data_IF_405151241281
#
_entry.id   IF_405151241281
#
_cell.length_a   1.000
_cell.length_b   1.000
_cell.length_c   1.000
_cell.angle_alpha   90.00
_cell.angle_beta   90.00
_cell.angle_gamma   90.00
#
_symmetry.space_group_name_H-M   'P 1'
#
loop_
_entity.id
_entity.type
_entity.pdbx_description
1 polymer ?
#
# COMPACT_ATOMS: atom_id res chain seq x y z
N UNK A 1 -1.98 -25.60 -5.11
CA UNK A 1 -2.89 -24.61 -6.40
C UNK A 1 -1.38 -23.93 -6.48
N UNK A 2 -1.28 -23.53 -8.20
CA UNK A 2 0.25 -22.57 -8.49
C UNK A 2 -1.03 -21.16 -8.33
N UNK A 3 -0.52 -20.41 -7.69
CA UNK A 3 -0.72 -19.15 -7.93
C UNK A 3 -0.48 -18.31 -9.26
N UNK A 4 -1.20 -18.12 -10.18
CA UNK A 4 -1.26 -17.58 -10.75
C UNK A 4 -0.52 -16.34 -11.45
N UNK A 5 0.56 -16.31 -10.53
CA UNK A 5 1.01 -14.45 -10.71
C UNK A 5 2.48 -14.68 -10.35
N UNK A 6 2.94 -16.07 -10.29
CA UNK A 6 4.42 -16.16 -9.97
C UNK A 6 5.32 -16.34 -11.25
N UNK A 7 6.46 -15.22 -11.47
CA UNK A 7 7.22 -15.61 -12.40
C UNK A 7 7.94 -17.23 -12.25
N UNK A 8 8.23 -17.98 -13.50
CA UNK A 8 8.45 -18.78 -13.81
C UNK A 8 9.63 -19.20 -14.67
N UNK A 9 10.22 -19.98 -14.90
CA UNK A 9 11.46 -20.13 -16.22
C UNK A 9 11.33 -21.68 -16.84
N UNK A 10 11.09 -21.89 -17.91
CA UNK A 10 10.73 -22.99 -18.51
C UNK A 10 11.99 -23.78 -18.86
N UNK A 11 12.36 -24.54 -17.81
CA UNK A 11 13.49 -25.69 -18.24
C UNK A 11 13.37 -26.70 -19.62
N UNK A 12 12.27 -27.05 -19.44
CA UNK A 12 11.61 -27.66 -20.93
C UNK A 12 9.97 -27.77 -20.69
N UNK A 13 9.34 -27.86 -22.18
CA UNK A 13 8.23 -27.88 -22.56
C UNK A 13 7.85 -27.91 -23.75
N UNK A 14 8.59 -29.39 -24.67
CA UNK A 14 8.51 -29.19 -25.87
C UNK A 14 6.62 -29.52 -26.61
N UNK A 15 6.12 -29.71 -25.77
CA UNK A 15 3.99 -29.20 -26.28
C UNK A 15 3.65 -27.48 -26.06
N UNK A 16 4.94 -26.89 -25.11
CA UNK A 16 4.07 -25.69 -25.28
C UNK A 16 3.08 -25.37 -24.20
N UNK A 17 3.20 -26.39 -23.03
CA UNK A 17 1.62 -26.51 -22.30
C UNK A 17 1.76 -25.27 -21.49
N UNK A 18 2.71 -24.50 -20.93
CA UNK A 18 3.28 -23.42 -20.50
C UNK A 18 2.91 -22.24 -20.84
N UNK A 19 3.02 -21.71 -21.92
CA UNK A 19 2.43 -20.44 -23.21
C UNK A 19 1.30 -20.08 -22.66
N UNK A 20 0.18 -20.60 -22.56
CA UNK A 20 -0.86 -20.11 -21.75
C UNK A 20 -0.78 -19.46 -20.17
N UNK A 21 0.41 -19.78 -19.36
CA UNK A 21 0.45 -19.52 -18.09
C UNK A 21 0.96 -17.54 -18.43
N UNK A 22 2.09 -17.44 -19.20
CA UNK A 22 2.94 -16.36 -19.53
C UNK A 22 2.03 -15.32 -19.50
N UNK A 23 0.97 -14.88 -20.13
CA UNK A 23 -0.19 -14.01 -19.92
C UNK A 23 -0.44 -13.19 -18.74
N UNK A 24 -0.49 -14.26 -17.55
CA UNK A 24 -0.51 -14.30 -15.81
C UNK A 24 -0.18 -13.85 -15.72
N UNK A 25 1.69 -14.53 -15.61
CA UNK A 25 2.95 -13.84 -15.00
C UNK A 25 2.70 -12.21 -14.78
N UNK A 26 2.43 -11.38 -14.32
CA UNK A 26 2.35 -10.41 -13.64
C UNK A 26 2.72 -9.70 -12.42
N UNK A 27 3.55 -8.65 -12.19
CA UNK A 27 3.35 -8.12 -11.04
C UNK A 27 2.63 -6.68 -11.30
N UNK A 28 1.96 -6.30 -12.05
CA UNK A 28 1.24 -4.81 -11.79
C UNK A 28 -0.29 -5.30 -11.18
N UNK A 29 -0.65 -4.28 -10.47
CA UNK A 29 -2.00 -4.04 -10.04
C UNK A 29 -2.85 -4.01 -11.15
N UNK A 30 -4.21 -4.46 -11.48
CA UNK A 30 -4.96 -4.44 -12.21
C UNK A 30 -6.14 -2.89 -12.02
N UNK A 31 -6.83 -2.49 -12.19
CA UNK A 31 -7.48 -1.46 -12.07
C UNK A 31 -8.08 -1.34 -10.42
N UNK A 32 -8.70 -2.94 -10.60
CA UNK A 32 -9.92 -3.19 -9.63
C UNK A 32 -8.77 -3.88 -7.95
N UNK A 33 -7.79 -4.16 -8.40
CA UNK A 33 -6.82 -4.41 -7.21
C UNK A 33 -6.08 -3.27 -6.58
N UNK A 34 -5.40 -2.22 -7.77
CA UNK A 34 -5.36 -0.82 -7.02
C UNK A 34 -6.16 -0.29 -6.71
N UNK A 35 -7.61 -0.32 -7.38
CA UNK A 35 -8.80 0.32 -6.31
C UNK A 35 -8.67 -0.17 -4.56
N UNK A 36 -8.87 -1.34 -4.57
CA UNK A 36 -8.76 -1.93 -3.46
C UNK A 36 -7.24 -1.62 -2.44
N UNK A 37 -6.16 -1.52 -2.98
CA UNK A 37 -5.44 -1.29 -2.36
C UNK A 37 -5.41 0.45 -1.52
N UNK A 38 -6.14 1.06 -2.22
CA UNK A 38 -6.45 2.38 -2.12
C UNK A 38 -7.49 2.45 -0.64
N UNK A 39 -8.52 1.66 -1.23
CA UNK A 39 -9.80 1.75 -0.10
C UNK A 39 -9.10 0.99 1.20
N UNK A 40 -7.82 -0.10 1.03
CA UNK A 40 -7.71 -0.81 2.13
C UNK A 40 -6.92 0.34 2.73
N UNK A 41 -6.06 1.17 1.99
CA UNK A 41 -5.34 2.33 3.24
C UNK A 41 -6.84 2.85 3.99
N UNK A 42 -7.33 3.56 3.13
CA UNK A 42 -8.27 4.35 4.00
C UNK A 42 -9.47 3.83 5.08
N UNK A 43 -9.94 2.14 5.11
CA UNK A 43 -10.24 1.27 6.10
C UNK A 43 -9.11 0.95 7.16
N UNK A 44 -8.33 0.92 7.11
CA UNK A 44 -6.95 0.71 7.67
C UNK A 44 -6.75 2.06 8.38
N UNK A 45 -6.51 2.76 8.30
CA UNK A 45 -6.65 4.25 9.23
C UNK A 45 -8.49 4.32 9.82
N UNK A 46 -9.34 3.91 9.61
CA UNK A 46 -10.17 3.58 10.44
C UNK A 46 -10.08 2.76 11.06
N UNK A 47 -9.62 1.68 10.85
CA UNK A 47 -9.20 0.66 12.17
C UNK A 47 -8.00 0.95 13.46
N UNK A 48 -7.22 1.73 12.70
CA UNK A 48 -6.15 2.06 13.37
C UNK A 48 -6.52 2.79 14.41
N UNK A 49 -7.76 4.18 13.69
CA UNK A 49 -8.05 5.13 14.87
C UNK A 49 -8.61 4.34 16.10
N UNK A 50 -9.87 3.35 15.70
CA UNK A 50 -10.46 2.80 16.78
C UNK A 50 -9.53 1.50 18.08
N UNK A 51 -8.47 1.15 17.18
CA UNK A 51 -7.35 1.00 17.93
C UNK A 51 -7.16 2.08 18.84
N UNK A 52 -6.22 2.58 18.20
CA UNK A 52 -5.11 3.52 19.36
C UNK A 52 -6.47 4.46 20.42
N UNK A 53 -7.50 4.96 19.90
CA UNK A 53 -8.59 5.52 20.49
C UNK A 53 -8.89 4.38 22.12
N UNK A 54 -8.55 3.24 22.10
CA UNK A 54 -8.89 2.34 23.12
C UNK A 54 -7.80 1.52 23.78
N UNK A 55 -6.79 2.56 23.27
CA UNK A 55 -5.28 1.48 23.70
C UNK A 55 -4.83 0.63 24.03
N UNK A 56 -5.66 0.12 22.67
CA UNK A 56 -5.34 -1.13 21.82
C UNK A 56 -3.68 -1.40 20.87
N UNK A 57 -2.92 -1.17 21.46
CA UNK A 57 -1.20 -0.72 21.16
C UNK A 57 -0.59 -1.93 19.93
N UNK A 58 -1.11 -3.39 20.31
CA UNK A 58 -0.89 -4.01 19.64
C UNK A 58 -1.57 -4.57 18.92
N UNK A 59 -2.45 -3.89 18.77
CA UNK A 59 -3.40 -4.03 17.09
C UNK A 59 -2.97 -2.63 16.46
N UNK A 60 -2.77 -1.76 17.54
CA UNK A 60 -2.83 -0.72 16.06
C UNK A 60 -1.48 -0.79 15.82
N UNK A 61 -0.45 -1.22 16.05
CA UNK A 61 1.23 -1.28 15.58
C UNK A 61 0.63 -2.26 14.06
N UNK A 62 0.04 -3.60 14.79
CA UNK A 62 -0.54 -4.84 13.46
C UNK A 62 -1.35 -3.94 11.92
N UNK A 63 -2.31 -2.80 12.41
CA UNK A 63 -2.79 -2.26 11.45
C UNK A 63 -2.30 -1.13 11.00
N UNK A 64 -1.04 -0.64 11.77
CA UNK A 64 0.09 0.63 11.32
C UNK A 64 0.57 -0.13 9.87
N UNK A 65 1.52 -1.42 10.25
CA UNK A 65 1.98 -1.94 9.06
C UNK A 65 0.70 -2.24 8.03
N UNK A 66 0.18 -2.76 8.07
CA UNK A 66 -1.09 -2.96 7.25
C UNK A 66 -1.39 -1.70 6.00
N UNK A 67 -1.82 -0.79 6.92
CA UNK A 67 -1.47 0.41 5.93
C UNK A 67 -0.35 0.67 5.51
N UNK A 68 1.35 0.58 6.09
CA UNK A 68 2.27 0.76 5.22
C UNK A 68 2.88 -0.65 3.98
N UNK A 69 2.09 -1.70 4.24
CA UNK A 69 2.32 -2.47 2.82
C UNK A 69 1.32 -2.13 1.68
N UNK A 70 -0.01 -1.38 2.17
CA UNK A 70 -0.56 -0.53 1.01
C UNK A 70 -0.45 0.60 0.69
N UNK A 71 0.58 1.01 1.44
CA UNK A 71 0.88 2.11 1.21
C UNK A 71 2.05 2.02 0.34
N UNK A 72 2.75 1.03 0.29
CA UNK A 72 3.99 0.49 -0.58
C UNK A 72 3.24 0.22 -1.98
N UNK A 73 1.96 -0.50 -2.15
CA UNK A 73 1.68 -1.10 -3.65
C UNK A 73 1.07 0.28 -4.02
N UNK A 74 0.33 1.21 -3.25
CA UNK A 74 0.17 2.39 -3.63
C UNK A 74 1.26 2.94 -4.95
N UNK A 75 2.69 3.39 -3.84
CA UNK A 75 3.61 3.75 -4.03
C UNK A 75 4.57 3.37 -5.73
N UNK A 76 4.23 2.02 -5.36
CA UNK A 76 4.81 1.50 -6.59
C UNK A 76 4.02 1.17 -7.88
N UNK A 77 2.58 1.25 -7.63
CA UNK A 77 1.45 1.60 -8.66
C UNK A 77 1.99 2.92 -9.63
N UNK A 78 2.79 3.98 -8.48
CA UNK A 78 2.50 5.59 -9.34
C UNK A 78 4.21 5.13 -10.19
N UNK A 79 5.11 4.93 -9.40
CA UNK A 79 6.41 4.80 -10.21
C UNK A 79 7.16 4.10 -10.80
N UNK A 80 6.63 2.43 -10.42
CA UNK A 80 7.57 1.32 -10.82
C UNK A 80 5.79 0.10 -10.94
N UNK A 81 5.04 0.40 -11.77
CA UNK A 81 3.94 -0.26 -12.06
C UNK A 81 3.56 -1.69 -12.45
N UNK A 82 5.65 -2.22 -12.89
CA UNK A 82 5.43 -3.72 -13.34
C UNK A 82 5.62 -4.23 -12.28
N UNK A 83 5.95 -3.34 -10.81
CA UNK A 83 6.42 -3.92 -9.15
C UNK A 83 5.31 -4.34 -8.29
N UNK A 84 4.09 -3.44 -8.30
CA UNK A 84 2.92 -3.12 -7.99
C UNK A 84 2.92 -4.29 -6.98
N UNK A 85 2.50 -5.23 -7.27
CA UNK A 85 2.18 -6.05 -6.57
C UNK A 85 2.79 -6.72 -5.35
N UNK A 86 4.18 -6.71 -5.51
CA UNK A 86 4.97 -7.11 -4.77
C UNK A 86 5.29 -5.95 -3.65
N UNK A 87 4.54 -5.18 -3.26
CA UNK A 87 4.74 -4.24 -2.07
C UNK A 87 5.84 -4.44 -1.26
N UNK A 88 6.21 -4.10 -0.04
CA UNK A 88 7.59 -3.38 0.46
C UNK A 88 8.82 -4.26 -0.03
N UNK A 89 8.31 -5.74 -0.52
CA UNK A 89 9.97 -6.52 -0.85
C UNK A 89 10.26 -5.88 -2.40
N UNK A 90 9.56 -4.77 -3.01
CA UNK A 90 10.23 -4.56 -4.27
C UNK A 90 10.54 -2.63 -4.24
N UNK A 91 9.62 -2.43 -2.79
CA UNK A 91 10.36 -0.41 -2.96
C UNK A 91 11.84 -0.80 -2.47
N UNK A 92 12.79 -1.15 -1.84
CA UNK A 92 14.19 -0.98 -2.09
C UNK A 92 14.57 -0.76 -2.99
N UNK A 93 14.06 -1.60 -4.06
CA UNK A 93 14.96 -1.54 -5.71
C UNK A 93 14.32 -1.11 -6.87
N UNK A 94 12.80 -0.73 -6.36
CA UNK A 94 12.14 -0.23 -7.33
C UNK A 94 11.22 1.17 -7.21
N UNK A 95 11.95 1.83 -6.28
CA UNK A 95 11.62 3.11 -5.68
C UNK A 95 13.10 4.30 -5.80
N UNK A 96 13.19 5.61 -6.20
CA UNK A 96 14.29 6.33 -5.75
C UNK A 96 14.40 6.65 -4.23
N UNK A 97 15.53 6.62 -4.04
CA UNK A 97 16.19 7.02 -3.07
C UNK A 97 15.91 7.74 -1.94
N UNK A 98 14.81 8.71 -2.13
CA UNK A 98 13.97 9.56 -1.43
C UNK A 98 12.96 9.23 -0.80
N UNK A 99 12.07 8.07 -1.93
CA UNK A 99 11.09 7.48 -1.32
C UNK A 99 11.23 6.16 -0.79
N UNK A 100 12.38 5.32 -1.07
CA UNK A 100 12.60 4.51 -0.31
C UNK A 100 12.82 4.99 1.12
N UNK A 101 13.26 6.32 1.39
CA UNK A 101 13.91 6.74 3.00
C UNK A 101 12.35 6.89 3.61
N UNK A 102 11.72 7.47 2.81
CA UNK A 102 10.15 8.02 3.50
C UNK A 102 9.83 6.89 3.65
N UNK A 103 9.77 5.69 2.94
CA UNK A 103 9.23 4.03 3.85
C UNK A 103 9.59 3.35 5.33
N UNK A 104 11.35 3.69 4.91
CA UNK A 104 12.15 3.29 6.06
C UNK A 104 11.58 4.16 7.61
N UNK A 105 11.60 5.44 7.01
CA UNK A 105 11.01 6.23 8.10
C UNK A 105 9.79 6.23 8.77
N UNK A 106 8.91 5.70 7.71
CA UNK A 106 7.59 5.38 8.52
C UNK A 106 8.12 3.77 9.28
N UNK A 107 8.44 3.54 8.89
CA UNK A 107 8.62 1.58 9.06
C UNK A 107 9.65 1.61 10.42
N UNK A 108 10.68 2.55 10.71
CA UNK A 108 11.44 2.89 11.90
C UNK A 108 10.53 3.38 12.95
N UNK A 109 9.23 4.03 13.01
CA UNK A 109 8.10 4.19 13.86
C UNK A 109 7.17 3.53 14.71
N UNK A 110 7.03 2.36 13.54
CA UNK A 110 6.00 1.12 13.86
C UNK A 110 6.24 0.37 15.31
N UNK A 111 5.83 0.79 16.00
CA UNK A 111 5.88 0.19 17.44
C UNK A 111 5.36 0.65 18.78
N UNK A 112 4.93 -0.19 19.74
CA UNK A 112 4.29 0.20 20.59
C UNK A 112 3.88 2.00 20.97
N UNK A 113 5.19 2.38 21.46
CA UNK A 113 5.28 3.30 21.65
C UNK A 113 5.03 4.83 20.88
N UNK A 114 5.41 4.54 19.19
CA UNK A 114 5.57 5.45 18.42
C UNK A 114 4.52 5.31 16.98
N UNK A 115 3.98 4.14 17.24
CA UNK A 115 2.85 3.97 16.12
C UNK A 115 2.17 4.93 15.67
N UNK A 116 1.86 5.65 16.03
CA UNK A 116 0.99 7.00 16.12
C UNK A 116 2.10 7.93 15.06
N UNK A 117 3.03 8.27 15.27
CA UNK A 117 4.00 8.89 14.32
C UNK A 117 4.13 8.38 12.92
N UNK A 118 3.99 6.60 12.75
CA UNK A 118 4.18 6.12 11.36
C UNK A 118 3.43 6.30 11.00
N UNK A 119 1.79 6.36 11.65
CA UNK A 119 0.70 6.58 10.61
C UNK A 119 0.19 8.21 9.97
N UNK A 120 0.75 9.18 10.97
CA UNK A 120 0.71 10.63 10.78
C UNK A 120 1.71 10.48 9.22
N UNK A 121 2.39 9.87 9.42
CA UNK A 121 3.92 10.04 8.57
C UNK A 121 3.24 9.22 6.87
N UNK A 122 2.63 8.28 7.33
CA UNK A 122 1.81 7.39 5.94
C UNK A 122 0.29 8.27 5.26
N UNK A 123 -0.42 9.28 6.47
CA UNK A 123 -1.57 9.96 6.32
C UNK A 123 -0.62 11.16 5.48
N UNK A 124 0.34 11.96 5.36
CA UNK A 124 1.04 12.77 4.91
C UNK A 124 1.54 12.47 3.46
N UNK A 125 2.33 11.54 3.44
CA UNK A 125 3.13 10.29 2.21
C UNK A 125 1.49 10.27 1.00
N UNK A 126 0.18 9.64 1.67
CA UNK A 126 -0.83 9.44 0.90
C UNK A 126 -1.12 10.68 0.24
N UNK A 127 -1.13 11.96 1.08
CA UNK A 127 -2.08 13.64 0.86
C UNK A 127 -1.12 13.86 -0.35
N UNK A 128 0.08 13.60 -0.52
CA UNK A 128 1.06 14.21 -1.53
C UNK A 128 0.60 13.39 -3.10
N UNK A 129 -0.28 12.67 -2.84
CA UNK A 129 -0.17 12.04 -4.14
C UNK A 129 -2.20 11.95 -4.22
N UNK A 130 -2.84 12.53 -3.64
CA UNK A 130 -4.29 12.65 -3.41
C UNK A 130 -4.77 13.09 -5.15
N UNK A 131 -4.21 14.52 -5.12
CA UNK A 131 -4.67 14.68 -6.56
C UNK A 131 -4.09 14.09 -8.06
N UNK A 132 -3.19 12.92 -7.59
CA UNK A 132 -2.68 12.11 -9.02
C UNK A 132 -4.13 11.17 -8.73
N UNK A 133 -4.45 10.52 -7.34
CA UNK A 133 -5.61 9.27 -7.15
C UNK A 133 -6.65 10.39 -7.93
N UNK A 134 -7.02 11.20 -7.57
CA UNK A 134 -8.15 12.12 -7.94
C UNK A 134 -7.94 12.22 -9.88
N UNK A 135 -6.80 12.13 -10.44
CA UNK A 135 -6.92 12.02 -11.88
C UNK A 135 -7.17 10.50 -12.17
N UNK A 136 -7.10 9.63 -11.43
CA UNK A 136 -7.10 8.35 -12.09
C UNK A 136 -9.01 7.80 -11.88
N UNK A 137 -9.39 8.04 -10.64
CA UNK A 137 -10.98 7.75 -10.54
C UNK A 137 -11.82 8.66 -10.40
N UNK A 138 -11.84 10.37 -10.42
CA UNK A 138 -12.49 11.53 -9.82
C UNK A 138 -13.17 11.51 -8.45
N UNK A 139 -13.91 11.57 -8.77
CA UNK A 139 -15.12 11.80 -7.71
C UNK A 139 -16.08 10.64 -7.71
N UNK A 140 -15.79 9.46 -8.96
CA UNK A 140 -16.73 8.58 -8.96
C UNK A 140 -16.63 7.52 -8.14
N UNK A 141 -16.05 7.30 -7.29
CA UNK A 141 -15.88 6.26 -6.55
C UNK A 141 -15.85 7.13 -4.84
N UNK A 142 -16.72 6.27 -4.47
CA UNK A 142 -16.39 6.97 -2.67
C UNK A 142 -14.69 6.93 -2.03
N UNK A 143 -14.00 5.91 -2.44
CA UNK A 143 -12.92 5.69 -1.71
C UNK A 143 -11.89 6.56 -1.66
N UNK A 144 -11.86 7.76 -2.85
CA UNK A 144 -11.06 9.06 -2.66
C UNK A 144 -11.86 9.71 -1.54
N UNK A 145 -12.94 10.61 -1.67
CA UNK A 145 -13.51 11.06 -0.53
C UNK A 145 -13.49 10.48 0.78
N UNK A 146 -13.37 8.78 1.22
CA UNK A 146 -13.01 8.65 1.97
C UNK A 146 -11.63 8.85 2.97
N UNK A 147 -10.82 8.04 1.54
CA UNK A 147 -8.81 8.03 1.65
C UNK A 147 -8.90 9.83 2.49
N UNK A 148 -9.63 10.95 1.81
CA UNK A 148 -9.49 12.23 2.01
C UNK A 148 -9.67 12.32 3.94
N UNK A 149 -11.01 12.23 3.93
CA UNK A 149 -11.39 12.53 5.35
C UNK A 149 -10.58 11.47 6.44
N UNK A 150 -10.34 10.42 6.00
CA UNK A 150 -8.81 9.02 6.84
C UNK A 150 -7.65 10.04 7.04
N UNK A 151 -7.10 10.97 5.93
CA UNK A 151 -5.83 11.27 6.46
C UNK A 151 -6.21 12.47 7.01
N UNK A 152 -7.02 13.41 6.56
CA UNK A 152 -7.72 14.38 7.84
C UNK A 152 -7.48 14.16 9.33
N UNK A 153 -8.66 13.10 9.47
CA UNK A 153 -8.28 12.42 10.51
C UNK A 153 -7.24 12.17 11.77
N UNK A 154 -6.66 11.44 10.54
CA UNK A 154 -4.71 11.05 11.09
C UNK A 154 -3.94 12.16 11.56
N UNK A 155 -4.21 12.97 10.28
CA UNK A 155 -3.19 14.52 10.65
C UNK A 155 -2.97 15.38 11.68
N UNK A 156 -4.76 15.56 12.50
CA UNK A 156 -5.55 16.05 13.56
C UNK A 156 -4.70 15.07 14.68
N UNK A 157 -4.79 14.11 14.97
CA UNK A 157 -3.67 13.38 15.99
C UNK A 157 -2.40 14.50 16.58
N UNK A 158 -2.62 14.28 17.71
CA UNK A 158 -1.61 14.68 18.61
C UNK A 158 -0.87 13.40 19.12
N UNK A 159 0.38 13.40 19.03
CA UNK A 159 1.36 12.65 19.20
C UNK A 159 1.19 12.43 20.91
N UNK A 160 0.71 11.19 21.57
CA UNK A 160 0.83 11.27 22.83
C UNK A 160 1.87 11.01 23.51
#
# INVERSE_FOLDING_TARGET
TLIHKDFFHVVYDPVKRMEKHEAHQNLYLDKKDFLYAVDDIAFFFLQYKKAADRGNDLWAVKVANDIGLNVAKVLLQRYAPDRAQLGLKAVPHALSSSRVQEMENVYRWISLDHHEKAVVQMAALMEKHLEWLEDCWGNETYTIPFLKRMIEEMKNRTPS
#
